data_IF_350178328426
#
_entry.id   IF_350178328426
#
_cell.length_a   1.000
_cell.length_b   1.000
_cell.length_c   1.000
_cell.angle_alpha   90.00
_cell.angle_beta   90.00
_cell.angle_gamma   90.00
#
_symmetry.space_group_name_H-M   'P 1'
#
loop_
_entity.id
_entity.type
_entity.pdbx_description
1 polymer ?
#
# COMPACT_ATOMS: atom_id res chain seq x y z
N UNK A 1 -3.66 27.76 -36.66
CA UNK A 1 -3.89 27.45 -35.40
C UNK A 1 -3.29 26.04 -35.78
N UNK A 2 -2.81 24.81 -34.46
CA UNK A 2 -2.52 23.85 -34.75
C UNK A 2 -3.48 22.69 -34.80
N UNK A 3 -3.88 21.67 -35.85
CA UNK A 3 -4.85 21.11 -36.02
C UNK A 3 -5.20 20.34 -34.82
N UNK A 4 -6.62 20.20 -34.59
CA UNK A 4 -7.20 20.20 -33.52
C UNK A 4 -6.76 18.25 -33.05
N UNK A 5 -6.08 17.32 -33.81
CA UNK A 5 -5.62 16.08 -33.54
C UNK A 5 -4.20 16.13 -32.92
N UNK A 6 -3.64 17.04 -33.27
CA UNK A 6 -2.29 17.00 -32.31
C UNK A 6 -2.35 17.94 -31.02
N UNK A 7 -3.51 18.85 -31.12
CA UNK A 7 -3.69 19.33 -29.68
C UNK A 7 -4.27 18.24 -28.57
N UNK A 8 -5.38 17.25 -29.43
CA UNK A 8 -5.70 16.25 -28.58
C UNK A 8 -4.63 15.10 -28.38
N UNK A 9 -3.83 15.19 -29.26
CA UNK A 9 -2.56 13.90 -28.98
C UNK A 9 -1.84 14.74 -27.76
N UNK A 10 -1.51 15.73 -27.81
CA UNK A 10 -0.35 16.27 -27.30
C UNK A 10 -1.38 16.34 -25.66
N UNK A 11 -2.32 16.51 -25.60
CA UNK A 11 -3.15 16.88 -24.16
C UNK A 11 -2.99 15.06 -23.27
N UNK A 12 -3.58 14.22 -24.84
CA UNK A 12 -3.43 12.83 -24.27
C UNK A 12 -2.34 12.57 -23.37
N UNK A 13 -0.67 13.12 -24.06
CA UNK A 13 0.61 12.53 -23.82
C UNK A 13 0.69 13.08 -22.36
N UNK A 14 0.26 14.42 -22.59
CA UNK A 14 0.48 15.31 -21.25
C UNK A 14 -0.07 14.62 -20.14
N UNK A 15 -1.18 14.27 -19.92
CA UNK A 15 -2.12 13.64 -18.93
C UNK A 15 -1.39 12.28 -18.20
N UNK A 16 -1.23 11.64 -19.51
CA UNK A 16 -0.47 9.86 -19.29
C UNK A 16 0.98 10.28 -19.07
N UNK A 17 1.53 11.31 -18.81
CA UNK A 17 2.93 11.26 -18.41
C UNK A 17 2.92 11.77 -17.22
N UNK A 18 1.76 12.99 -16.87
CA UNK A 18 1.25 13.77 -15.52
C UNK A 18 0.86 12.91 -15.07
N UNK A 19 0.43 12.06 -14.86
CA UNK A 19 0.12 10.39 -14.01
C UNK A 19 0.99 9.89 -13.85
N UNK A 20 1.76 8.59 -14.58
CA UNK A 20 3.10 8.36 -14.74
C UNK A 20 3.71 8.82 -12.97
N UNK A 21 4.45 10.43 -13.56
CA UNK A 21 4.89 11.43 -12.66
C UNK A 21 4.25 11.38 -11.17
N UNK A 22 2.95 11.74 -11.21
CA UNK A 22 2.41 11.38 -9.61
C UNK A 22 1.72 10.27 -9.41
N UNK A 23 2.18 9.50 -9.97
CA UNK A 23 2.01 7.78 -9.29
C UNK A 23 3.64 7.42 -8.34
N UNK A 24 4.28 7.75 -9.71
CA UNK A 24 5.89 7.64 -8.99
C UNK A 24 6.23 8.52 -7.95
N UNK A 25 5.82 9.75 -8.11
CA UNK A 25 6.14 10.75 -7.39
C UNK A 25 5.69 10.29 -5.75
N UNK A 26 4.36 9.74 -5.46
CA UNK A 26 3.73 9.79 -4.55
C UNK A 26 4.41 8.05 -3.53
N UNK A 27 4.65 7.51 -4.67
CA UNK A 27 5.46 6.03 -4.15
C UNK A 27 6.38 6.47 -3.36
N UNK A 28 7.03 7.14 -3.84
CA UNK A 28 8.32 7.42 -3.49
C UNK A 28 8.32 8.23 -1.96
N UNK A 29 6.66 8.52 -1.27
CA UNK A 29 6.48 9.73 -0.09
C UNK A 29 6.30 7.86 1.15
N UNK A 30 5.54 7.22 -0.04
CA UNK A 30 5.32 5.29 0.70
C UNK A 30 6.60 4.84 1.03
N UNK A 31 7.71 4.93 0.49
CA UNK A 31 8.63 4.33 1.02
C UNK A 31 10.21 5.15 1.98
N UNK A 32 9.13 6.86 1.91
CA UNK A 32 9.87 7.62 2.79
C UNK A 32 11.67 8.44 2.25
N UNK A 33 10.88 7.65 0.71
CA UNK A 33 12.42 8.59 -0.04
C UNK A 33 12.47 10.21 0.08
N UNK A 34 11.12 10.84 -0.01
CA UNK A 34 10.69 12.11 0.11
C UNK A 34 10.16 12.27 1.51
N UNK A 35 10.03 13.23 1.68
CA UNK A 35 8.91 14.20 2.76
C UNK A 35 7.95 13.29 2.63
N UNK A 36 7.05 12.92 3.69
CA UNK A 36 6.30 12.39 3.82
C UNK A 36 4.95 12.20 5.36
N UNK A 37 5.84 13.07 6.39
CA UNK A 37 4.62 13.37 7.60
C UNK A 37 3.10 13.39 7.49
N UNK A 38 2.55 14.34 6.68
CA UNK A 38 1.12 13.66 6.52
C UNK A 38 0.24 12.07 5.79
N UNK A 39 0.78 11.95 5.30
CA UNK A 39 1.16 10.21 5.02
C UNK A 39 1.26 9.41 5.90
N UNK A 40 2.35 9.32 6.48
CA UNK A 40 2.48 8.92 7.96
C UNK A 40 1.45 8.83 9.04
N UNK A 41 0.62 10.81 9.06
CA UNK A 41 -0.16 10.59 10.45
C UNK A 41 -1.73 10.15 9.65
N UNK A 42 -1.64 10.20 8.43
CA UNK A 42 -3.05 9.56 7.73
C UNK A 42 -2.77 8.12 7.77
N UNK A 43 -1.89 7.21 7.40
CA UNK A 43 -1.71 6.08 7.49
C UNK A 43 -1.63 5.55 8.66
N UNK A 44 -1.26 6.28 9.83
CA UNK A 44 -1.22 5.74 11.52
C UNK A 44 -2.88 5.80 11.80
N UNK A 45 -3.32 7.18 11.41
CA UNK A 45 -5.01 6.87 11.85
C UNK A 45 -5.45 6.00 11.26
N UNK A 46 -6.01 5.93 9.71
CA UNK A 46 -6.63 4.98 8.86
C UNK A 46 -6.46 3.22 9.46
N UNK A 47 -4.93 3.31 9.71
CA UNK A 47 -4.85 1.59 10.33
C UNK A 47 -4.98 1.93 11.72
N UNK A 48 -5.14 2.49 12.61
CA UNK A 48 -5.70 2.63 13.92
C UNK A 48 -7.08 2.21 13.79
N UNK A 49 -7.53 3.17 13.33
CA UNK A 49 -9.48 3.24 12.78
C UNK A 49 -9.43 1.63 12.50
N UNK A 50 -9.10 1.21 11.66
CA UNK A 50 -9.53 -0.10 11.17
C UNK A 50 -9.04 -1.59 12.26
N UNK A 51 -7.82 -1.22 12.88
CA UNK A 51 -7.52 -1.99 13.76
C UNK A 51 -8.29 -2.35 15.24
N UNK A 52 -8.59 -0.94 15.69
CA UNK A 52 -10.14 -0.87 16.42
C UNK A 52 -11.07 -1.63 16.12
N UNK A 53 -11.83 -1.64 14.46
CA UNK A 53 -12.92 -2.90 13.99
C UNK A 53 -12.10 -4.25 13.95
N UNK A 54 -11.03 -4.41 14.80
CA UNK A 54 -10.61 -6.05 14.42
C UNK A 54 -11.02 -6.62 12.93
N UNK A 55 -10.39 -5.28 11.94
CA UNK A 55 -10.17 -5.49 10.27
C UNK A 55 -8.79 -4.92 10.27
N UNK A 56 -8.23 -5.94 9.14
CA UNK A 56 -7.05 -6.30 8.28
C UNK A 56 -7.02 -4.08 7.96
N UNK A 57 -5.95 -3.65 8.13
CA UNK A 57 -5.81 -2.69 7.07
C UNK A 57 -5.55 -2.63 5.32
N UNK A 58 -4.96 -3.89 5.18
CA UNK A 58 -4.70 -4.53 3.64
C UNK A 58 -5.78 -4.89 2.91
N UNK A 59 -7.11 -4.60 3.13
CA UNK A 59 -8.50 -4.81 2.64
C UNK A 59 -8.77 -6.38 2.10
N UNK A 60 -10.16 -6.50 1.60
CA UNK A 60 -9.95 -8.10 1.66
C UNK A 60 -9.96 -8.29 -0.41
N UNK A 61 -9.67 -9.99 0.22
CA UNK A 61 -8.88 -10.41 -1.28
C UNK A 61 -9.47 -11.74 -1.37
N UNK A 62 -10.30 -12.41 -2.56
CA UNK A 62 -10.40 -13.45 -3.03
C UNK A 62 -9.44 -14.56 -3.12
N UNK A 63 -8.12 -13.57 -3.71
CA UNK A 63 -6.83 -14.81 -4.39
C UNK A 63 -6.39 -15.41 -3.10
N UNK A 64 -6.00 -16.82 -3.23
CA UNK A 64 -5.40 -17.81 -2.52
C UNK A 64 -3.84 -17.10 -2.10
N UNK A 65 -3.56 -17.42 -0.79
CA UNK A 65 -2.28 -16.89 0.32
C UNK A 65 -1.14 -16.96 -1.13
N UNK A 66 -0.67 -17.84 -1.85
CA UNK A 66 0.20 -18.06 -3.31
C UNK A 66 0.09 -17.24 -4.07
N UNK A 67 -1.37 -16.86 -4.18
CA UNK A 67 -1.72 -15.87 -5.32
C UNK A 67 -0.95 -14.41 -5.10
N UNK A 68 -1.59 -13.90 -3.62
CA UNK A 68 -1.15 -12.81 -2.64
C UNK A 68 0.53 -13.12 -2.88
N UNK A 69 1.23 -13.75 -3.06
CA UNK A 69 2.36 -13.37 -2.87
C UNK A 69 3.13 -13.31 -4.25
N UNK A 70 2.68 -14.27 -4.97
CA UNK A 70 2.99 -13.89 -6.80
C UNK A 70 2.82 -12.63 -7.11
N UNK A 71 1.77 -12.10 -6.80
CA UNK A 71 1.33 -10.66 -6.82
C UNK A 71 1.81 -9.55 -5.84
N UNK A 72 2.55 -9.98 -5.11
CA UNK A 72 3.28 -9.29 -3.80
C UNK A 72 4.65 -9.18 -4.89
N UNK A 73 5.19 -9.79 -4.71
CA UNK A 73 6.54 -10.03 -6.04
C UNK A 73 6.84 -9.29 -6.97
N UNK A 74 5.07 -9.48 -7.84
CA UNK A 74 5.76 -8.80 -8.93
C UNK A 74 5.12 -7.74 -8.84
N UNK A 75 4.34 -7.14 -8.06
CA UNK A 75 3.90 -5.41 -7.89
C UNK A 75 4.85 -4.68 -6.73
N UNK A 76 5.83 -5.61 -6.11
CA UNK A 76 6.81 -4.74 -4.76
C UNK A 76 7.91 -4.22 -5.75
N UNK A 77 8.06 -2.50 -5.73
CA UNK A 77 9.04 -1.65 -6.49
C UNK A 77 9.11 -1.83 -8.11
N UNK A 78 7.38 -2.03 -8.70
CA UNK A 78 7.24 -2.39 -10.06
C UNK A 78 7.56 -0.56 -10.86
N UNK A 79 7.05 0.25 -9.48
CA UNK A 79 7.37 1.81 -10.00
C UNK A 79 8.82 2.31 -10.56
N UNK A 80 9.57 1.45 -10.16
CA UNK A 80 11.27 1.82 -10.40
C UNK A 80 11.43 2.00 -12.33
N UNK A 81 10.26 0.86 -12.73
CA UNK A 81 10.38 0.96 -14.34
C UNK A 81 8.90 1.50 -14.96
N UNK A 82 8.11 2.38 -13.82
CA UNK A 82 6.57 2.51 -14.06
C UNK A 82 6.89 2.92 -16.03
N UNK A 83 7.64 4.34 -15.98
CA UNK A 83 7.93 5.07 -17.30
C UNK A 83 7.66 3.65 -18.60
N UNK A 84 8.42 2.31 -18.69
CA UNK A 84 8.56 1.27 -19.27
C UNK A 84 7.07 0.50 -19.08
N UNK A 85 7.03 -0.30 -18.14
CA UNK A 85 6.14 -1.17 -17.79
C UNK A 85 4.96 -0.23 -16.61
N UNK A 86 3.36 0.34 -16.98
CA UNK A 86 2.55 0.62 -16.00
C UNK A 86 2.31 -0.38 -15.21
N UNK A 87 2.82 -1.21 -14.18
CA UNK A 87 2.47 -1.96 -13.53
C UNK A 87 2.06 -1.68 -11.80
N UNK A 88 1.03 -1.67 -11.49
CA UNK A 88 0.53 -1.49 -10.21
C UNK A 88 0.04 -2.75 -9.42
N UNK A 89 0.16 -2.40 -8.18
CA UNK A 89 -0.47 -2.95 -6.89
C UNK A 89 -2.25 -3.26 -6.65
N UNK A 90 -3.05 -4.47 -7.36
CA UNK A 90 -4.65 -4.00 -7.09
C UNK A 90 -5.09 -5.56 -6.70
N UNK A 91 -3.90 -6.10 -5.64
CA UNK A 91 -4.41 -7.43 -5.02
C UNK A 91 -4.75 -7.60 -3.61
N UNK A 92 -4.63 -6.63 -3.19
CA UNK A 92 -4.61 -6.39 -1.69
C UNK A 92 -3.86 -7.02 -0.90
N UNK A 93 -2.68 -7.78 -1.28
CA UNK A 93 -1.97 -8.74 -0.46
C UNK A 93 -1.60 -8.20 1.10
N UNK A 94 -1.29 -8.84 2.20
CA UNK A 94 -0.45 -8.72 3.21
C UNK A 94 0.63 -7.99 2.98
N UNK A 95 1.34 -8.71 1.99
CA UNK A 95 3.31 -8.64 2.31
C UNK A 95 3.09 -7.18 1.91
N UNK A 96 3.31 -6.10 2.84
CA UNK A 96 3.59 -5.17 2.55
C UNK A 96 4.95 -4.49 3.51
N UNK A 97 5.29 -5.24 4.06
CA UNK A 97 7.14 -5.04 4.82
C UNK A 97 6.85 -4.14 5.93
N UNK A 98 5.63 -3.92 6.25
CA UNK A 98 5.78 -3.42 8.19
C UNK A 98 5.35 -4.37 9.09
N UNK A 99 5.40 -3.82 10.57
CA UNK A 99 5.20 -4.84 11.31
C UNK A 99 3.70 -4.03 12.03
N UNK A 100 2.96 -4.14 12.19
CA UNK A 100 1.60 -3.67 13.01
C UNK A 100 1.54 -3.18 13.85
N UNK A 101 2.44 -3.95 14.81
CA UNK A 101 2.60 -3.83 16.03
C UNK A 101 3.39 -2.18 16.64
N UNK A 102 4.18 -1.51 15.29
CA UNK A 102 3.97 0.07 15.46
C UNK A 102 2.90 0.94 15.49
N UNK A 103 1.74 0.04 15.27
CA UNK A 103 0.76 1.43 15.43
C UNK A 103 -0.15 1.12 16.71
N UNK A 104 0.39 0.23 18.03
CA UNK A 104 0.28 -0.16 19.32
C UNK A 104 0.90 1.29 20.25
N UNK A 105 2.05 1.68 19.70
CA UNK A 105 2.68 2.68 19.88
C UNK A 105 1.84 4.10 19.74
N UNK A 106 1.16 4.96 20.66
CA UNK A 106 0.50 6.40 20.91
C UNK A 106 1.66 7.32 20.52
N UNK A 107 1.44 7.89 19.43
CA UNK A 107 2.44 8.94 19.22
C UNK A 107 1.54 10.30 19.58
N UNK A 108 1.62 11.58 19.95
CA UNK A 108 1.74 13.29 20.59
C UNK A 108 0.73 13.27 19.71
N UNK A 109 -0.47 13.44 20.19
CA UNK A 109 -1.42 14.61 19.07
C UNK A 109 -2.39 12.91 18.91
N UNK A 110 -2.00 11.26 18.95
CA UNK A 110 -3.19 10.66 18.46
C UNK A 110 -4.42 10.04 19.23
N UNK A 111 -3.68 10.68 21.24
CA UNK A 111 -4.77 10.47 22.10
C UNK A 111 -6.23 10.89 22.27
N UNK A 112 -6.31 12.28 21.16
CA UNK A 112 -7.50 12.35 20.65
C UNK A 112 -8.36 11.82 19.73
N UNK A 113 -7.56 10.77 19.43
CA UNK A 113 -8.56 10.06 17.98
C UNK A 113 -9.48 8.87 19.08
N UNK A 114 -9.44 8.10 20.02
CA UNK A 114 -9.97 7.66 21.22
C UNK A 114 -10.30 6.45 20.55
N UNK A 115 -9.49 5.81 19.67
CA UNK A 115 -8.70 4.73 19.39
C UNK A 115 -8.60 3.32 20.69
N UNK A 116 -8.96 2.94 20.73
CA UNK A 116 -8.83 1.62 21.63
C UNK A 116 -8.24 0.30 21.12
N UNK A 117 -7.35 -0.51 20.91
CA UNK A 117 -6.93 -1.42 20.00
C UNK A 117 -6.78 -2.58 20.63
N UNK A 118 -7.29 -3.56 20.60
CA UNK A 118 -7.58 -4.96 20.81
C UNK A 118 -5.91 -5.74 20.44
N UNK A 119 -5.61 -6.82 21.41
CA UNK A 119 -4.42 -7.64 20.72
C UNK A 119 -4.17 -7.81 19.27
N UNK A 120 -3.32 -7.99 18.88
CA UNK A 120 -2.77 -8.24 16.92
C UNK A 120 -3.41 -9.37 16.58
N UNK A 121 -3.62 -10.29 17.63
CA UNK A 121 -3.89 -12.03 17.53
C UNK A 121 -5.38 -11.91 17.43
N UNK A 122 -6.35 -10.68 17.47
CA UNK A 122 -7.66 -10.68 17.53
C UNK A 122 -8.07 -9.69 16.10
N UNK A 123 -6.96 -9.91 15.58
CA UNK A 123 -7.37 -9.01 14.13
C UNK A 123 -8.01 -9.95 13.20
N UNK A 124 -9.11 -10.17 12.77
CA UNK A 124 -9.35 -10.73 11.09
C UNK A 124 -8.74 -10.86 10.13
N UNK A 125 -7.93 -11.40 9.29
CA UNK A 125 -7.69 -12.02 8.14
C UNK A 125 -5.79 -11.49 8.21
N UNK A 126 -5.45 -11.53 9.25
CA UNK A 126 -3.68 -11.19 9.70
C UNK A 126 -3.66 -12.38 10.01
N UNK A 127 -4.66 -13.60 10.01
CA UNK A 127 -3.59 -15.03 10.13
C UNK A 127 -3.38 -15.19 9.00
N UNK A 128 -3.94 -15.07 8.19
CA UNK A 128 -3.15 -15.27 6.49
C UNK A 128 -1.43 -14.47 6.16
N UNK A 129 -1.37 -13.55 7.19
CA UNK A 129 -0.01 -12.59 7.30
C UNK A 129 1.32 -13.62 7.97
N UNK A 130 0.14 -14.38 9.31
CA UNK A 130 1.05 -15.28 9.70
C UNK A 130 1.76 -16.40 9.30
N UNK A 131 0.53 -17.35 8.30
CA UNK A 131 0.75 -18.26 7.33
C UNK A 131 1.99 -18.49 6.54
N UNK A 132 2.60 -16.99 6.35
CA UNK A 132 3.97 -16.70 5.89
C UNK A 132 4.94 -17.37 6.73
N UNK A 133 5.17 -16.95 7.74
CA UNK A 133 5.68 -17.75 8.46
C UNK A 133 6.17 -19.26 8.56
N UNK A 134 4.63 -20.22 8.09
CA UNK A 134 4.63 -21.68 7.62
C UNK A 134 4.63 -21.58 6.98
N UNK A 135 4.80 -20.65 5.53
CA UNK A 135 4.95 -21.42 4.15
C UNK A 135 6.91 -20.82 3.74
N UNK A 136 7.60 -19.75 4.38
CA UNK A 136 8.49 -19.65 4.30
C UNK A 136 9.53 -21.01 4.66
N UNK A 137 9.08 -21.64 5.20
CA UNK A 137 9.66 -23.06 5.94
C UNK A 137 10.04 -24.18 4.75
N UNK A 138 10.00 -23.91 3.30
CA UNK A 138 10.36 -24.37 2.29
C UNK A 138 11.49 -24.36 1.86
N UNK A 139 12.60 -25.13 2.19
CA UNK A 139 13.89 -25.16 1.93
C UNK A 139 13.76 -24.43 0.14
N UNK A 140 14.58 -23.48 -0.07
CA UNK A 140 14.76 -22.95 -1.23
C UNK A 140 15.50 -23.77 -2.36
#
# INVERSE_FOLDING_TARGET
MPPAGFLRAAGLLGFVGGFCFAYTSSTKRFWGWTENSKEVAKDRYEVKKLLSQKQSPYGKTELSPYHQDMAARNSTNSQLLFALIPWVNLANHQSHGIDLRKYYEVRPGEEKWGFTLPPLEEINDLAVGNQYKTYSNYPN
#
